data_IF_057644008967
#
_entry.id   IF_057644008967
#
_cell.length_a   1.000
_cell.length_b   1.000
_cell.length_c   1.000
_cell.angle_alpha   90.00
_cell.angle_beta   90.00
_cell.angle_gamma   90.00
#
_symmetry.space_group_name_H-M   'P 1'
#
loop_
_entity.id
_entity.type
_entity.pdbx_description
1 polymer ?
#
# COMPACT_ATOMS: atom_id res chain seq x y z
N UNK A 1 17.22 60.72 27.04
CA UNK A 1 16.28 59.64 27.22
C UNK A 1 15.73 59.46 26.00
N UNK A 2 15.43 60.10 24.88
CA UNK A 2 14.93 60.01 23.51
C UNK A 2 15.66 58.99 22.50
N UNK A 3 17.44 58.87 22.96
CA UNK A 3 17.96 57.89 22.08
C UNK A 3 17.46 56.13 22.34
N UNK A 4 16.60 56.16 23.21
CA UNK A 4 16.72 54.54 23.67
C UNK A 4 15.42 54.36 23.39
N UNK A 5 13.99 55.63 23.02
CA UNK A 5 12.85 55.35 22.27
C UNK A 5 12.85 54.80 20.62
N UNK A 6 14.30 55.73 20.15
CA UNK A 6 14.60 55.39 18.98
C UNK A 6 15.12 53.83 18.69
N UNK A 7 15.96 53.36 19.52
CA UNK A 7 16.79 52.01 19.32
C UNK A 7 15.97 51.19 19.77
N UNK A 8 15.10 51.14 20.53
CA UNK A 8 13.88 50.20 20.68
C UNK A 8 12.84 49.96 19.25
N UNK A 9 12.52 51.04 18.39
CA UNK A 9 11.62 50.94 17.36
C UNK A 9 12.71 50.46 16.00
N UNK A 10 14.11 50.43 15.93
CA UNK A 10 14.25 50.09 15.26
C UNK A 10 14.77 49.06 15.49
N UNK A 11 15.15 48.08 16.77
CA UNK A 11 14.91 46.46 16.82
C UNK A 11 13.61 46.12 16.61
N UNK A 12 12.37 46.47 16.54
CA UNK A 12 10.99 46.61 16.50
C UNK A 12 10.94 45.97 14.75
N UNK A 13 11.63 46.93 14.45
CA UNK A 13 11.55 46.92 12.86
C UNK A 13 11.84 45.40 12.23
N UNK A 14 13.55 45.62 12.41
CA UNK A 14 14.28 44.74 12.26
C UNK A 14 13.82 43.10 12.50
N UNK A 15 13.57 43.25 14.30
CA UNK A 15 12.88 41.53 14.54
C UNK A 15 11.23 40.97 13.98
N UNK A 16 10.46 42.20 13.40
CA UNK A 16 9.23 42.03 13.04
C UNK A 16 9.28 41.13 11.95
N UNK A 17 10.00 41.19 10.60
CA UNK A 17 10.56 40.41 9.57
C UNK A 17 10.88 38.95 9.66
N UNK A 18 11.26 38.61 11.07
CA UNK A 18 12.42 37.49 11.44
C UNK A 18 10.75 36.46 11.70
N UNK A 19 9.90 38.11 12.46
CA UNK A 19 8.72 37.44 13.57
C UNK A 19 7.17 36.48 12.55
N UNK A 20 7.27 37.45 11.57
CA UNK A 20 6.52 37.20 10.45
C UNK A 20 7.25 35.55 10.14
N UNK A 21 8.56 35.78 9.45
CA UNK A 21 8.90 34.44 9.12
C UNK A 21 8.53 33.31 9.90
N UNK A 22 8.73 33.43 10.98
CA UNK A 22 8.73 32.53 12.01
C UNK A 22 7.07 31.76 12.08
N UNK A 23 6.25 32.87 11.96
CA UNK A 23 4.51 32.97 12.55
C UNK A 23 4.26 31.73 11.23
N UNK A 24 4.40 32.55 9.80
CA UNK A 24 4.51 31.62 8.29
C UNK A 24 5.08 30.69 8.56
N UNK A 25 6.26 30.01 9.20
CA UNK A 25 6.72 28.96 9.17
C UNK A 25 5.78 27.56 10.33
N UNK A 26 5.62 28.39 11.16
CA UNK A 26 4.60 27.48 12.29
C UNK A 26 3.09 27.13 11.25
N UNK A 27 2.53 28.29 11.37
CA UNK A 27 1.79 27.83 9.90
C UNK A 27 1.62 27.18 9.25
N UNK A 28 2.52 26.80 8.37
CA UNK A 28 2.81 25.66 7.61
C UNK A 28 3.19 24.70 8.02
N UNK A 29 3.29 24.60 8.89
CA UNK A 29 3.58 23.60 9.96
C UNK A 29 2.74 22.99 10.31
N UNK A 30 1.56 23.90 10.91
CA UNK A 30 0.23 23.22 11.77
C UNK A 30 -0.51 22.49 10.82
N UNK A 31 -0.89 23.31 9.22
CA UNK A 31 -1.43 22.93 8.14
C UNK A 31 -0.63 21.85 7.48
N UNK A 32 0.47 21.67 7.52
CA UNK A 32 0.95 20.26 7.38
C UNK A 32 0.14 19.01 8.57
N UNK A 33 0.50 19.43 9.69
CA UNK A 33 0.19 18.28 10.52
C UNK A 33 -1.34 18.07 10.13
N UNK A 34 -2.25 18.91 10.01
CA UNK A 34 -3.54 18.71 9.81
C UNK A 34 -3.94 18.19 8.72
N UNK A 35 -3.34 18.64 7.53
CA UNK A 35 -3.47 17.69 6.27
C UNK A 35 -2.72 16.49 6.10
N UNK A 36 -1.54 16.06 6.87
CA UNK A 36 -1.07 14.92 7.01
C UNK A 36 -2.11 13.81 7.97
N UNK A 37 -2.54 14.63 8.38
CA UNK A 37 -3.71 13.41 9.31
C UNK A 37 -4.87 13.25 9.11
N UNK A 38 -5.19 14.01 8.12
CA UNK A 38 -6.35 13.73 6.88
C UNK A 38 -6.22 12.87 6.00
N UNK A 39 -4.78 13.02 5.37
CA UNK A 39 -4.33 12.08 4.52
C UNK A 39 -4.05 10.51 5.16
N UNK A 40 -3.81 10.46 6.10
CA UNK A 40 -3.22 8.99 6.97
C UNK A 40 -3.74 8.64 7.79
N UNK A 41 -5.43 9.27 8.56
CA UNK A 41 -6.32 8.40 8.78
C UNK A 41 -6.89 7.84 7.64
N UNK A 42 -6.74 7.57 6.22
CA UNK A 42 -7.35 6.85 5.51
C UNK A 42 -6.47 5.65 5.70
N UNK A 43 -6.67 4.69 6.80
CA UNK A 43 -6.27 3.60 7.43
C UNK A 43 -7.72 3.21 8.03
N UNK A 44 -8.42 2.45 6.67
CA UNK A 44 -9.09 1.01 6.98
C UNK A 44 -10.22 1.29 7.82
N UNK A 45 -11.46 2.33 7.82
CA UNK A 45 -12.55 1.62 8.38
C UNK A 45 -13.20 0.36 8.82
N UNK A 46 -12.58 -0.32 9.79
CA UNK A 46 -12.27 -1.90 10.46
C UNK A 46 -14.34 -1.68 10.57
N UNK A 47 -15.14 -1.13 10.30
CA UNK A 47 -16.20 -1.72 10.38
C UNK A 47 -16.50 -2.62 9.31
N UNK A 48 -16.76 -4.11 10.32
CA UNK A 48 -17.34 -5.06 9.29
C UNK A 48 -17.90 -4.33 7.91
N UNK A 49 -17.79 -4.51 6.80
CA UNK A 49 -18.31 -4.51 5.48
C UNK A 49 -19.36 -5.78 5.76
N UNK A 50 -20.35 -5.08 6.23
CA UNK A 50 -21.29 -6.56 6.00
C UNK A 50 -21.71 -6.68 4.61
N UNK A 51 -20.85 -7.22 4.39
CA UNK A 51 -21.06 -7.97 2.83
C UNK A 51 -22.40 -8.12 2.46
N UNK A 52 -23.19 -7.11 1.54
CA UNK A 52 -24.16 -7.38 0.62
C UNK A 52 -23.56 -7.87 -0.45
N UNK A 53 -23.99 -9.63 -0.56
CA UNK A 53 -23.83 -10.44 -1.37
C UNK A 53 -24.68 -10.31 -2.53
N UNK A 54 -23.68 -9.99 -4.01
CA UNK A 54 -23.96 -10.19 -5.14
C UNK A 54 -24.81 -11.58 -5.43
N UNK A 55 -25.71 -11.40 -6.44
CA UNK A 55 -26.74 -12.48 -6.09
C UNK A 55 -26.42 -14.38 -6.50
N UNK A 56 -27.33 -15.02 -6.22
CA UNK A 56 -26.98 -16.63 -6.33
C UNK A 56 -26.42 -16.60 -8.31
N UNK A 57 -26.25 -17.12 -8.60
CA UNK A 57 -25.85 -18.44 -9.91
C UNK A 57 -25.16 -19.40 -9.70
N UNK A 58 -26.65 -19.98 -9.40
CA UNK A 58 -26.58 -21.44 -10.08
C UNK A 58 -26.56 -21.88 -11.14
N UNK A 59 -25.15 -22.11 -11.73
CA UNK A 59 -25.54 -23.50 -12.99
C UNK A 59 -24.29 -24.24 -12.17
N UNK A 60 -25.13 -25.38 -11.83
CA UNK A 60 -24.58 -26.80 -11.65
C UNK A 60 -24.11 -27.46 -12.89
N UNK A 61 -22.86 -28.23 -12.48
CA UNK A 61 -22.51 -29.68 -13.55
C UNK A 61 -21.03 -30.19 -12.55
N UNK A 62 -21.25 -31.36 -12.45
CA UNK A 62 -21.41 -32.48 -11.03
C UNK A 62 -20.50 -33.23 -10.64
N UNK A 63 -20.82 -32.72 -9.31
CA UNK A 63 -19.56 -33.73 -8.36
C UNK A 63 -19.53 -35.03 -8.68
N UNK A 64 -18.65 -36.28 -9.36
CA UNK A 64 -18.42 -37.78 -9.53
C UNK A 64 -17.09 -37.74 -8.58
N UNK A 65 -17.34 -38.40 -7.89
CA UNK A 65 -16.45 -38.71 -6.45
C UNK A 65 -16.39 -40.72 -6.98
N UNK A 66 -15.21 -41.10 -7.67
CA UNK A 66 -14.84 -42.09 -6.91
C UNK A 66 -13.65 -43.01 -7.77
N UNK A 67 -12.46 -43.32 -7.31
CA UNK A 67 -11.63 -43.61 -8.50
C UNK A 67 -11.70 -45.45 -8.40
N UNK A 68 -10.86 -46.06 -9.45
CA UNK A 68 -9.61 -46.73 -8.70
C UNK A 68 -8.29 -47.01 -9.77
N UNK A 69 -7.31 -46.71 -8.87
CA UNK A 69 -5.83 -47.92 -8.62
C UNK A 69 -5.23 -47.88 -9.64
N UNK A 70 -3.63 -47.15 -9.25
CA UNK A 70 -1.89 -47.74 -9.73
C UNK A 70 -2.40 -47.58 -11.17
N UNK A 71 -0.63 -46.47 -10.81
CA UNK A 71 0.67 -47.05 -10.90
C UNK A 71 1.28 -45.73 -10.69
N UNK A 72 2.72 -45.53 -10.09
CA UNK A 72 3.81 -45.14 -9.72
C UNK A 72 5.00 -45.78 -10.70
N UNK A 73 6.01 -45.13 -11.22
CA UNK A 73 6.97 -44.26 -10.40
C UNK A 73 7.67 -43.43 -10.54
N UNK A 74 8.11 -42.14 -9.29
CA UNK A 74 9.08 -41.74 -9.83
C UNK A 74 9.44 -40.43 -9.17
N UNK A 75 9.79 -39.96 -8.14
CA UNK A 75 10.98 -39.35 -7.55
C UNK A 75 10.82 -37.98 -8.06
N UNK A 76 11.53 -36.72 -7.12
CA UNK A 76 11.21 -36.44 -5.49
C UNK A 76 10.75 -35.38 -4.82
N UNK A 77 10.09 -34.98 -3.55
CA UNK A 77 9.89 -33.60 -3.11
C UNK A 77 9.19 -32.66 -3.51
N UNK A 78 7.71 -32.70 -3.56
CA UNK A 78 6.62 -32.15 -3.50
C UNK A 78 6.95 -31.06 -1.91
N UNK A 79 7.31 -29.59 -2.22
CA UNK A 79 6.93 -28.37 -1.75
C UNK A 79 5.94 -28.36 -1.84
N UNK A 80 4.55 -28.12 -1.19
CA UNK A 80 3.37 -27.32 -1.11
C UNK A 80 3.29 -26.29 -2.11
N UNK A 81 3.18 -26.25 -3.38
CA UNK A 81 3.51 -25.46 -3.64
C UNK A 81 1.56 -24.52 -4.04
N UNK A 82 0.93 -23.64 -3.53
CA UNK A 82 -0.29 -23.15 -3.50
C UNK A 82 -0.43 -21.89 -4.42
N UNK A 83 -1.52 -21.77 -5.20
CA UNK A 83 -1.43 -20.70 -5.75
C UNK A 83 -2.89 -19.42 -5.16
N UNK A 84 -2.41 -18.50 -4.82
CA UNK A 84 -2.99 -17.50 -4.09
C UNK A 84 -3.56 -16.71 -5.07
N UNK A 85 -4.76 -16.32 -4.87
CA UNK A 85 -5.53 -15.35 -5.95
C UNK A 85 -5.70 -13.75 -5.15
N UNK A 86 -5.16 -13.07 -5.46
CA UNK A 86 -5.20 -11.51 -4.96
C UNK A 86 -6.11 -10.45 -5.63
N UNK A 87 -7.15 -10.00 -5.23
CA UNK A 87 -7.20 -8.86 -5.90
C UNK A 87 -7.23 -7.48 -5.39
N UNK A 88 -6.78 -6.59 -6.52
CA UNK A 88 -6.22 -5.20 -5.93
C UNK A 88 -7.10 -4.13 -6.28
N UNK A 89 -7.46 -3.65 -5.22
CA UNK A 89 -9.09 -2.47 -5.91
C UNK A 89 -8.26 -1.14 -6.68
N UNK A 90 -8.95 -0.76 -7.38
CA UNK A 90 -8.76 0.41 -8.39
C UNK A 90 -8.46 1.39 -7.83
N UNK A 91 -7.19 1.96 -8.21
CA UNK A 91 -6.77 3.57 -7.41
C UNK A 91 -5.81 3.06 -6.19
N UNK A 92 -5.58 2.01 -6.15
CA UNK A 92 -4.62 1.48 -4.79
C UNK A 92 -3.59 1.53 -4.99
N UNK A 93 -2.49 2.77 -3.70
CA UNK A 93 -1.62 3.19 -4.17
C UNK A 93 -0.25 1.92 -4.11
N UNK A 94 0.85 2.22 -4.29
CA UNK A 94 1.76 1.26 -4.16
C UNK A 94 1.97 0.55 -2.76
N UNK A 95 1.92 1.46 -2.09
CA UNK A 95 1.73 1.08 -0.39
C UNK A 95 0.84 -0.33 -0.08
N UNK A 96 -0.57 0.32 -0.34
CA UNK A 96 -1.66 -0.64 -0.29
C UNK A 96 -1.49 -1.75 -1.32
N UNK A 97 -0.42 -1.86 -2.16
CA UNK A 97 -0.71 -3.27 -2.72
C UNK A 97 0.11 -3.72 -1.87
N UNK A 98 1.49 -2.92 -1.46
CA UNK A 98 2.15 -4.08 -1.11
C UNK A 98 1.86 -4.47 0.69
N UNK A 99 0.64 -3.81 1.16
CA UNK A 99 -0.34 -4.43 2.11
C UNK A 99 -0.80 -5.51 2.08
N UNK A 100 -1.47 -5.26 0.71
CA UNK A 100 -2.31 -7.07 0.65
C UNK A 100 -1.13 -7.73 0.31
N UNK A 101 -0.22 -7.66 -0.29
CA UNK A 101 0.96 -8.85 -0.62
C UNK A 101 1.38 -9.14 0.51
N UNK A 102 1.47 -8.44 1.31
CA UNK A 102 1.85 -8.79 2.80
C UNK A 102 0.86 -9.90 3.68
N UNK A 103 -0.41 -9.01 3.64
CA UNK A 103 -1.69 -9.81 4.56
C UNK A 103 -1.65 -11.05 3.55
N UNK A 104 -1.51 -11.30 2.08
CA UNK A 104 -1.86 -12.94 1.98
C UNK A 104 -0.70 -13.42 2.37
N UNK A 105 0.75 -13.29 2.62
CA UNK A 105 1.85 -13.83 2.50
C UNK A 105 2.49 -14.49 1.43
N UNK A 106 2.68 -13.34 0.42
CA UNK A 106 3.00 -13.82 -0.59
C UNK A 106 4.70 -12.61 -0.65
N UNK A 107 4.81 -11.83 0.52
CA UNK A 107 6.02 -11.31 0.38
C UNK A 107 6.44 -11.13 2.43
N UNK A 108 7.37 -11.09 2.28
CA UNK A 108 7.49 -10.46 3.72
C UNK A 108 7.53 -9.63 4.18
N UNK A 109 7.89 -8.11 3.69
CA UNK A 109 8.72 -6.71 3.78
C UNK A 109 7.62 -5.92 2.56
N UNK A 110 6.51 -5.32 2.87
CA UNK A 110 6.06 -4.05 1.63
C UNK A 110 7.17 -3.39 1.79
N UNK A 111 8.10 -3.00 2.72
CA UNK A 111 8.88 -1.96 2.00
C UNK A 111 9.76 -2.19 1.07
N UNK A 112 10.42 -3.68 1.34
CA UNK A 112 11.31 -4.28 0.07
C UNK A 112 10.63 -4.14 -0.76
N UNK A 113 9.34 -4.61 -1.35
CA UNK A 113 8.53 -4.66 -2.23
C UNK A 113 8.40 -2.77 -2.82
N UNK A 114 8.22 -1.74 -2.21
CA UNK A 114 8.04 -0.41 -2.55
C UNK A 114 9.96 -0.34 -2.72
N UNK A 115 10.71 -0.57 -2.43
CA UNK A 115 12.02 -0.47 -2.65
C UNK A 115 12.06 -0.82 -4.64
N UNK A 116 12.26 -2.14 -4.61
CA UNK A 116 11.67 -3.08 -5.80
C UNK A 116 11.15 -2.26 -6.88
N UNK A 117 9.51 -2.40 -6.57
CA UNK A 117 9.02 -1.44 -7.63
C UNK A 117 9.57 -0.47 -8.36
N UNK A 118 10.22 0.43 -7.43
CA UNK A 118 11.00 1.98 -7.54
C UNK A 118 12.15 1.22 -8.56
N UNK A 119 13.24 0.45 -8.31
CA UNK A 119 14.39 -0.29 -8.89
C UNK A 119 13.73 -0.50 -10.39
N UNK A 120 12.80 -1.05 -10.03
CA UNK A 120 12.08 -1.72 -11.78
C UNK A 120 11.70 -0.64 -12.24
N UNK A 121 10.96 0.42 -12.10
CA UNK A 121 10.29 1.74 -12.71
C UNK A 121 9.18 0.95 -13.08
N UNK A 122 8.22 0.52 -12.24
CA UNK A 122 7.08 -0.12 -12.41
C UNK A 122 5.98 0.28 -11.22
N UNK A 123 6.65 1.49 -10.72
CA UNK A 123 5.78 2.21 -9.77
C UNK A 123 4.44 2.46 -9.95
N UNK A 124 4.85 3.09 -11.47
CA UNK A 124 3.25 3.81 -11.77
C UNK A 124 2.88 2.66 -13.23
N UNK A 125 3.57 1.49 -12.95
CA UNK A 125 2.29 0.88 -13.73
C UNK A 125 1.64 -0.19 -13.40
N UNK A 126 1.52 -0.61 -11.95
CA UNK A 126 0.95 -1.50 -11.25
C UNK A 126 -0.56 -1.24 -11.77
N UNK A 127 -0.99 -2.57 -11.95
CA UNK A 127 -2.48 -2.99 -12.19
C UNK A 127 -3.56 -2.87 -11.07
N UNK A 128 -4.92 -2.42 -11.22
CA UNK A 128 -5.72 -3.11 -10.55
C UNK A 128 -6.17 -4.18 -11.25
N UNK A 129 -7.23 -5.43 -10.41
CA UNK A 129 -7.72 -6.46 -11.04
C UNK A 129 -7.24 -7.51 -9.91
N UNK A 130 -7.68 -9.15 -10.46
CA UNK A 130 -7.40 -10.02 -9.39
C UNK A 130 -6.21 -10.73 -10.38
N UNK A 131 -5.31 -11.33 -9.59
CA UNK A 131 -4.05 -11.86 -10.08
C UNK A 131 -3.79 -13.16 -9.07
N UNK A 132 -3.25 -13.94 -9.95
CA UNK A 132 -3.04 -15.33 -9.47
C UNK A 132 -1.88 -15.32 -9.77
N UNK A 133 -1.53 -15.77 -8.14
CA UNK A 133 0.51 -15.63 -7.62
C UNK A 133 0.65 -16.79 -6.89
N UNK A 134 1.77 -17.62 -7.08
CA UNK A 134 2.28 -18.45 -6.90
C UNK A 134 2.72 -18.22 -5.21
N UNK A 135 3.03 -19.29 -4.97
CA UNK A 135 3.90 -19.18 -3.36
C UNK A 135 5.70 -19.37 -4.06
N UNK A 136 6.04 -20.16 -4.48
CA UNK A 136 7.46 -19.77 -5.41
C UNK A 136 7.62 -18.64 -6.38
N UNK A 137 6.54 -17.67 -6.96
CA UNK A 137 6.95 -16.66 -7.23
C UNK A 137 8.14 -15.76 -6.33
N UNK A 138 8.74 -14.87 -7.35
CA UNK A 138 10.19 -13.84 -6.49
C UNK A 138 9.44 -12.99 -6.43
N UNK A 139 9.59 -12.16 -5.39
CA UNK A 139 8.98 -10.70 -5.40
C UNK A 139 9.60 -9.77 -6.87
N UNK A 140 10.05 -9.95 -7.64
CA UNK A 140 10.17 -9.30 -9.03
C UNK A 140 9.18 -10.12 -10.05
N UNK A 141 8.86 -11.34 -9.88
CA UNK A 141 8.29 -12.52 -10.37
C UNK A 141 6.77 -11.11 -10.37
N UNK A 142 6.24 -11.84 -8.93
CA UNK A 142 5.27 -10.76 -8.49
C UNK A 142 4.91 -9.14 -9.01
N UNK A 143 5.63 -8.65 -8.87
CA UNK A 143 5.71 -7.08 -9.59
C UNK A 143 5.55 -7.06 -10.78
N UNK A 144 6.03 -7.68 -11.50
CA UNK A 144 5.85 -7.90 -13.02
C UNK A 144 4.45 -7.89 -13.05
N UNK A 145 4.03 -9.65 -13.02
CA UNK A 145 2.84 -9.88 -13.19
C UNK A 145 1.39 -8.93 -12.80
N UNK A 146 1.79 -8.37 -11.40
CA UNK A 146 0.81 -7.47 -11.26
C UNK A 146 1.02 -5.91 -12.05
N UNK A 147 1.68 -5.60 -12.91
CA UNK A 147 2.25 -4.57 -13.68
C UNK A 147 2.20 -5.01 -15.21
N UNK A 148 1.69 -6.04 -15.57
CA UNK A 148 1.17 -6.30 -16.81
C UNK A 148 -0.34 -6.20 -17.33
#
# INVERSE_FOLDING_TARGET
MRRLIYAIRDFFYEATDYAIILTVVIAIAVILIWRFNVLFSFEVNKDPIQSEEPPPTTEQIPISTDNPDNTDPTNPSSGDYFEVTIVIPSGSSAQAIGDILVNNGLISDRNEFLVRVVEMQLDTKLKSGSFLIDSEMTLDEIIIKISQ
#
